data_IF_131647441161
#
_entry.id   IF_131647441161
#
_cell.length_a   1.000
_cell.length_b   1.000
_cell.length_c   1.000
_cell.angle_alpha   90.00
_cell.angle_beta   90.00
_cell.angle_gamma   90.00
#
_symmetry.space_group_name_H-M   'P 1'
#
loop_
_entity.id
_entity.type
_entity.pdbx_description
1 polymer ?
#
# COMPACT_ATOMS: atom_id res chain seq x y z
N UNK A 1 4.56 -68.00 81.14
CA UNK A 1 3.63 -68.61 81.62
C UNK A 1 2.14 -67.96 80.89
N UNK A 2 1.84 -68.43 80.02
CA UNK A 2 0.29 -67.96 80.12
C UNK A 2 -0.60 -66.33 80.43
N UNK A 3 -0.63 -65.71 79.44
CA UNK A 3 -1.75 -65.10 78.69
C UNK A 3 -3.30 -64.60 79.41
N UNK A 4 -3.78 -64.06 79.07
CA UNK A 4 -5.07 -63.95 78.74
C UNK A 4 -5.64 -62.02 78.71
N UNK A 5 -6.61 -61.48 77.49
CA UNK A 5 -7.65 -60.71 77.22
C UNK A 5 -7.84 -59.90 77.58
N UNK A 6 -7.72 -58.23 77.41
CA UNK A 6 -9.20 -57.39 76.97
C UNK A 6 -9.03 -56.36 76.70
N UNK A 7 -10.29 -55.82 76.15
CA UNK A 7 -10.62 -54.85 75.99
C UNK A 7 -9.67 -53.19 76.11
N UNK A 8 -10.00 -52.19 75.32
CA UNK A 8 -9.52 -50.86 75.12
C UNK A 8 -10.18 -50.00 76.50
N UNK A 9 -10.04 -48.69 76.93
CA UNK A 9 -10.38 -47.65 75.73
C UNK A 9 -8.72 -46.65 76.12
N UNK A 10 -8.90 -45.36 74.89
CA UNK A 10 -7.97 -44.37 74.96
C UNK A 10 -9.07 -43.36 74.97
N UNK A 11 -9.23 -42.52 75.88
CA UNK A 11 -9.60 -41.25 76.06
C UNK A 11 -8.36 -40.13 75.59
N UNK A 12 -9.02 -39.10 74.38
CA UNK A 12 -8.77 -37.38 75.23
C UNK A 12 -9.55 -36.89 73.98
N UNK A 13 -10.33 -36.23 74.61
CA UNK A 13 -10.79 -34.54 73.96
C UNK A 13 -9.66 -33.49 73.32
N UNK A 14 -9.56 -32.90 72.70
CA UNK A 14 -9.59 -31.73 71.88
C UNK A 14 -10.18 -31.26 71.44
N UNK A 15 -10.39 -29.72 71.38
CA UNK A 15 -11.52 -29.40 70.69
C UNK A 15 -10.55 -27.93 69.29
N UNK A 16 -11.71 -27.88 68.88
CA UNK A 16 -11.46 -26.91 67.81
C UNK A 16 -10.41 -26.66 66.71
N UNK A 17 -10.56 -26.42 65.26
CA UNK A 17 -11.79 -25.26 65.18
C UNK A 17 -11.92 -26.07 63.17
N UNK A 18 -12.89 -25.49 62.51
CA UNK A 18 -13.44 -25.53 61.20
C UNK A 18 -12.55 -24.36 60.51
N UNK A 19 -11.47 -24.92 59.93
CA UNK A 19 -11.42 -23.91 58.36
C UNK A 19 -10.21 -25.10 57.75
N UNK A 20 -10.70 -25.64 57.01
CA UNK A 20 -10.02 -25.81 55.64
C UNK A 20 -11.14 -25.42 54.16
N UNK A 21 -11.21 -24.55 54.01
CA UNK A 21 -12.08 -24.07 52.76
C UNK A 21 -11.42 -24.94 51.68
N UNK A 22 -12.12 -25.37 50.62
CA UNK A 22 -12.13 -26.15 49.47
C UNK A 22 -11.54 -24.74 48.56
N UNK A 23 -10.56 -24.81 48.22
CA UNK A 23 -9.92 -24.20 46.71
C UNK A 23 -7.98 -24.09 46.40
N UNK A 24 -7.88 -25.37 45.94
CA UNK A 24 -6.84 -25.95 45.37
C UNK A 24 -6.89 -26.21 43.83
N UNK A 25 -7.82 -25.47 43.15
CA UNK A 25 -7.87 -25.31 41.86
C UNK A 25 -8.01 -23.68 40.99
N UNK A 26 -7.31 -23.29 41.44
CA UNK A 26 -7.20 -21.85 40.15
C UNK A 26 -6.01 -21.49 40.06
N UNK A 27 -5.39 -21.01 38.98
CA UNK A 27 -4.33 -20.44 38.92
C UNK A 27 -2.91 -21.46 38.20
N UNK A 28 -3.84 -22.11 37.22
CA UNK A 28 -2.68 -22.41 36.22
C UNK A 28 -3.54 -22.38 34.92
N UNK A 29 -4.16 -20.98 34.28
CA UNK A 29 -4.49 -20.59 33.26
C UNK A 29 -3.13 -19.68 32.68
N UNK A 30 -2.56 -20.35 32.38
CA UNK A 30 -0.93 -19.87 31.68
C UNK A 30 -1.69 -19.81 30.23
N UNK A 31 -1.85 -18.32 30.25
CA UNK A 31 -2.21 -17.36 28.90
C UNK A 31 -1.79 -18.11 27.78
N UNK A 32 -2.46 -18.65 27.02
CA UNK A 32 -1.34 -19.44 25.60
C UNK A 32 -1.40 -18.12 24.85
N UNK A 33 -0.13 -17.27 25.13
CA UNK A 33 0.10 -15.88 23.93
C UNK A 33 -0.31 -16.57 22.33
N UNK A 34 -1.45 -16.16 21.97
CA UNK A 34 -1.18 -16.64 20.76
C UNK A 34 -0.05 -15.89 19.81
N UNK A 35 0.65 -17.00 19.34
CA UNK A 35 1.65 -16.40 18.66
C UNK A 35 0.91 -15.86 17.15
N UNK A 36 1.08 -14.73 16.75
CA UNK A 36 0.71 -14.38 15.56
C UNK A 36 1.95 -14.22 14.44
N UNK A 37 1.83 -15.17 13.69
CA UNK A 37 2.62 -15.57 12.37
C UNK A 37 2.75 -14.73 10.89
N UNK A 38 1.39 -14.86 10.86
CA UNK A 38 0.85 -13.63 9.71
C UNK A 38 -0.52 -13.28 9.57
N UNK A 39 -0.64 -11.63 10.15
CA UNK A 39 -1.97 -10.77 10.57
C UNK A 39 -2.91 -11.38 9.70
N UNK A 40 -4.19 -11.60 10.01
CA UNK A 40 -5.25 -11.70 8.64
C UNK A 40 -6.11 -10.53 8.66
N UNK A 41 -5.89 -9.60 10.02
CA UNK A 41 -6.96 -8.13 10.36
C UNK A 41 -5.95 -7.21 10.76
N UNK A 42 -6.33 -6.14 10.77
CA UNK A 42 -5.74 -4.98 11.68
C UNK A 42 -5.54 -5.31 13.33
N UNK A 43 -6.94 -5.92 13.52
CA UNK A 43 -6.64 -6.21 15.22
C UNK A 43 -5.34 -7.24 15.87
N UNK A 44 -4.79 -8.55 14.64
CA UNK A 44 -4.06 -9.07 14.97
C UNK A 44 -2.54 -8.85 14.02
N UNK A 45 -2.56 -7.62 12.84
CA UNK A 45 -1.44 -7.23 12.59
C UNK A 45 -1.05 -5.62 14.14
N UNK A 46 -1.54 -5.33 14.61
CA UNK A 46 -1.29 -4.59 15.66
C UNK A 46 -0.95 -5.55 17.32
N UNK A 47 -1.63 -6.78 17.28
CA UNK A 47 -0.87 -7.58 18.16
C UNK A 47 0.02 -7.90 18.03
N UNK A 48 0.78 -8.59 16.91
CA UNK A 48 2.15 -8.68 16.09
C UNK A 48 3.11 -7.65 16.75
N UNK A 49 2.81 -6.74 16.36
CA UNK A 49 3.64 -5.76 16.73
C UNK A 49 3.88 -5.40 17.97
N UNK A 50 2.65 -5.64 18.77
CA UNK A 50 2.59 -5.39 20.50
C UNK A 50 3.57 -6.80 20.62
N UNK A 51 3.65 -7.72 20.48
CA UNK A 51 4.71 -8.93 20.86
C UNK A 51 6.05 -8.91 20.18
N UNK A 52 6.16 -8.52 18.88
CA UNK A 52 7.49 -8.57 18.45
C UNK A 52 8.69 -7.45 18.64
N UNK A 53 7.69 -5.95 19.35
CA UNK A 53 9.08 -4.88 19.68
C UNK A 53 8.69 -5.37 21.13
N UNK A 54 9.97 -4.37 21.24
CA UNK A 54 10.70 -4.20 22.79
C UNK A 54 9.71 -3.45 23.67
N UNK A 55 9.37 -2.96 25.03
CA UNK A 55 9.06 -2.01 25.08
C UNK A 55 9.39 -0.49 25.28
N UNK A 56 10.69 -0.26 24.71
CA UNK A 56 11.71 0.48 24.79
C UNK A 56 11.08 1.39 23.16
N UNK A 57 10.74 0.16 22.43
CA UNK A 57 10.87 0.68 20.85
C UNK A 57 9.29 1.18 20.34
N UNK A 58 8.32 0.43 21.47
CA UNK A 58 7.22 1.26 21.51
C UNK A 58 6.64 2.12 22.26
N UNK A 59 7.49 2.28 23.37
CA UNK A 59 7.21 3.70 23.82
C UNK A 59 8.26 4.87 23.40
N UNK A 60 9.46 4.48 22.43
CA UNK A 60 9.65 5.37 21.64
C UNK A 60 8.98 5.81 20.31
N UNK A 61 7.77 4.80 19.80
CA UNK A 61 7.17 5.23 19.07
C UNK A 61 5.66 6.14 19.41
N UNK A 62 5.27 5.79 20.62
CA UNK A 62 4.46 5.99 21.13
C UNK A 62 4.65 7.68 21.59
N UNK A 63 5.82 7.63 21.80
CA UNK A 63 5.71 9.38 22.75
C UNK A 63 6.47 10.29 21.94
N UNK A 64 6.19 10.12 20.31
CA UNK A 64 6.62 10.96 18.96
C UNK A 64 4.31 11.40 18.62
N UNK A 65 4.63 12.66 17.88
CA UNK A 65 3.42 12.85 17.07
C UNK A 65 3.17 11.79 16.07
N UNK A 66 1.75 11.59 15.91
CA UNK A 66 0.98 10.61 15.28
C UNK A 66 1.60 10.63 13.72
N UNK A 67 1.81 11.32 13.08
CA UNK A 67 2.21 12.03 11.77
C UNK A 67 3.52 11.50 11.81
N UNK A 68 4.42 11.76 12.84
CA UNK A 68 6.09 11.44 12.82
C UNK A 68 6.49 10.66 12.81
N UNK A 69 5.76 9.73 14.21
CA UNK A 69 5.94 8.49 14.33
C UNK A 69 5.60 7.56 13.28
N UNK A 70 4.44 7.56 12.06
CA UNK A 70 4.23 6.89 10.90
C UNK A 70 4.70 7.06 9.60
N UNK A 71 5.26 8.29 9.80
CA UNK A 71 6.03 9.58 8.46
C UNK A 71 7.46 8.38 8.54
N UNK A 72 8.15 8.72 9.82
CA UNK A 72 9.70 7.65 10.11
C UNK A 72 9.66 6.54 9.89
N UNK A 73 8.54 5.65 10.43
CA UNK A 73 8.57 4.10 9.74
C UNK A 73 7.86 4.00 8.75
N UNK A 74 7.82 4.72 7.35
CA UNK A 74 7.10 4.64 6.62
C UNK A 74 8.02 3.44 5.17
N UNK A 75 9.35 4.10 5.39
CA UNK A 75 10.17 3.54 4.48
C UNK A 75 11.20 2.52 5.71
N UNK A 76 10.93 2.31 6.71
CA UNK A 76 11.46 0.96 7.74
C UNK A 76 10.50 -0.06 7.82
N UNK A 77 9.70 0.35 8.81
CA UNK A 77 8.94 -0.64 9.49
C UNK A 77 7.61 -0.51 8.28
N UNK A 78 7.19 0.35 7.53
CA UNK A 78 6.34 0.31 6.86
C UNK A 78 6.09 -0.62 5.46
N UNK A 79 7.88 -0.68 4.71
CA UNK A 79 7.99 -1.16 3.66
C UNK A 79 8.41 -2.65 3.99
N UNK A 80 8.68 -2.94 5.54
CA UNK A 80 9.12 -4.44 6.12
C UNK A 80 7.71 -4.97 5.88
N UNK A 81 5.99 -4.18 6.41
CA UNK A 81 5.27 -4.46 5.91
C UNK A 81 4.61 -5.06 4.82
N UNK A 82 4.70 -3.92 3.94
CA UNK A 82 4.50 -4.12 2.47
C UNK A 82 5.28 -5.12 1.96
N UNK A 83 6.62 -6.02 1.97
CA UNK A 83 7.51 -6.63 1.54
C UNK A 83 6.77 -8.47 1.99
N UNK A 84 6.44 -8.45 3.38
CA UNK A 84 6.36 -9.37 4.25
C UNK A 84 4.89 -10.17 4.28
N UNK A 85 3.75 -8.81 3.88
CA UNK A 85 2.58 -9.35 4.53
C UNK A 85 1.34 -8.73 3.45
N UNK A 86 2.07 -8.34 2.19
CA UNK A 86 1.20 -7.10 1.77
C UNK A 86 1.53 -7.72 0.45
N UNK A 87 2.43 -7.81 0.07
CA UNK A 87 3.21 -8.05 -1.98
C UNK A 87 3.58 -9.83 -1.83
N UNK A 88 2.69 -10.03 -3.30
CA UNK A 88 2.60 -11.79 -3.90
C UNK A 88 1.44 -12.24 -3.08
N UNK A 89 1.47 -13.40 -3.33
CA UNK A 89 0.31 -14.35 -2.96
C UNK A 89 0.35 -15.35 -2.22
N UNK A 90 1.56 -15.21 -1.33
CA UNK A 90 1.82 -16.15 -0.15
C UNK A 90 0.86 -16.32 0.91
N UNK A 91 -0.18 -15.13 1.51
CA UNK A 91 -1.11 -14.94 1.98
C UNK A 91 -1.72 -13.89 2.07
N UNK A 92 -2.81 -13.90 1.05
CA UNK A 92 -3.83 -12.83 0.67
C UNK A 92 -5.00 -12.47 2.19
N UNK A 93 -5.23 -12.82 2.94
CA UNK A 93 -5.80 -12.80 4.07
C UNK A 93 -6.10 -11.15 4.75
N UNK A 94 -4.64 -10.98 5.22
CA UNK A 94 -4.70 -9.11 5.39
C UNK A 94 -5.15 -8.24 4.20
N UNK A 95 -4.55 -8.90 2.99
CA UNK A 95 -4.78 -8.23 1.90
C UNK A 95 -6.14 -7.64 1.42
N UNK A 96 -7.00 -8.85 1.39
CA UNK A 96 -8.94 -9.33 1.24
C UNK A 96 -9.16 -8.39 2.61
N UNK A 97 -8.88 -7.96 3.38
CA UNK A 97 -9.54 -7.46 4.80
C UNK A 97 -9.36 -5.99 4.12
N UNK A 98 -8.15 -5.60 4.31
CA UNK A 98 -8.35 -3.85 3.52
C UNK A 98 -9.01 -3.88 2.17
N UNK A 99 -8.49 -4.91 1.50
CA UNK A 99 -9.75 -5.16 0.20
C UNK A 99 -10.98 -4.54 0.25
N UNK A 100 -11.78 -5.64 0.92
CA UNK A 100 -12.83 -5.13 1.65
C UNK A 100 -13.73 -4.18 2.11
N UNK A 101 -12.49 -3.65 3.02
CA UNK A 101 -12.54 -1.84 2.86
C UNK A 101 -12.37 -1.11 2.38
N UNK A 102 -12.17 -1.23 0.85
CA UNK A 102 -11.92 -0.25 -0.27
C UNK A 102 -10.65 0.25 -0.27
N UNK A 103 -9.31 -0.53 0.22
CA UNK A 103 -7.98 -0.08 0.33
C UNK A 103 -7.23 -0.85 -0.50
N UNK A 104 -6.74 -0.49 -1.31
CA UNK A 104 -5.53 -1.60 -2.48
C UNK A 104 -4.00 -1.52 -2.19
N UNK A 105 -4.00 0.04 -1.93
CA UNK A 105 -2.48 0.72 -2.34
C UNK A 105 -1.76 0.07 -0.77
N UNK A 106 -0.50 -0.62 -1.07
CA UNK A 106 0.28 -1.19 -0.08
C UNK A 106 0.89 -0.16 1.06
N UNK A 107 1.11 1.14 0.63
CA UNK A 107 1.58 2.09 1.70
C UNK A 107 0.64 2.46 2.25
N UNK A 108 -0.60 2.83 1.96
CA UNK A 108 -2.13 2.74 2.41
C UNK A 108 -1.97 2.06 3.64
N UNK A 109 -1.96 0.58 3.63
CA UNK A 109 -2.39 -0.86 4.07
C UNK A 109 -1.75 -0.34 5.63
N UNK A 110 -0.20 -0.19 5.16
CA UNK A 110 1.32 -0.62 5.97
C UNK A 110 0.83 1.02 6.93
N UNK A 111 0.24 2.00 6.48
CA UNK A 111 0.46 3.20 7.16
C UNK A 111 -0.94 3.11 8.46
N UNK A 112 -2.47 2.98 7.62
CA UNK A 112 -2.95 2.32 8.63
C UNK A 112 -3.19 1.66 9.70
N UNK A 113 -1.93 0.38 9.91
CA UNK A 113 -1.33 -0.74 10.40
C UNK A 113 -0.48 0.07 11.59
N UNK A 114 0.23 1.16 11.12
CA UNK A 114 1.24 2.08 11.71
C UNK A 114 0.70 2.82 12.73
N UNK A 115 -0.57 3.71 12.22
CA UNK A 115 -1.49 4.71 13.10
C UNK A 115 -2.57 4.29 13.58
N UNK A 116 -3.22 2.97 13.16
CA UNK A 116 -3.70 2.13 14.31
C UNK A 116 -2.76 1.46 15.64
N UNK A 117 -1.67 1.16 15.24
CA UNK A 117 -0.76 0.58 16.45
C UNK A 117 -0.61 2.10 17.32
N UNK A 118 -0.67 3.09 17.12
CA UNK A 118 -0.15 4.44 17.35
C UNK A 118 -1.24 4.64 18.57
N UNK A 119 -2.31 5.06 17.90
CA UNK A 119 -3.58 4.73 18.80
C UNK A 119 -3.80 4.14 19.72
N UNK A 120 -3.48 2.79 19.58
CA UNK A 120 -3.49 1.94 20.38
C UNK A 120 -2.85 1.88 21.98
N UNK A 121 -1.78 1.96 21.55
CA UNK A 121 -0.95 2.64 22.32
C UNK A 121 -0.74 3.69 23.46
N UNK A 122 -1.21 4.37 23.01
CA UNK A 122 -2.01 5.84 23.10
C UNK A 122 -2.75 6.17 23.60
N UNK A 123 -3.98 4.94 24.01
CA UNK A 123 -5.59 4.38 24.39
C UNK A 123 -6.37 5.43 23.47
N UNK A 124 -6.17 5.66 22.30
CA UNK A 124 -6.76 6.54 21.37
C UNK A 124 -7.81 5.63 20.63
N UNK A 125 -8.98 5.80 20.32
CA UNK A 125 -9.86 5.53 19.08
C UNK A 125 -8.68 5.43 17.87
N UNK A 126 -9.16 4.12 17.53
CA UNK A 126 -8.62 3.98 15.97
C UNK A 126 -9.19 4.58 15.09
N UNK A 127 -10.36 5.42 14.87
CA UNK A 127 -11.19 5.70 13.79
C UNK A 127 -10.73 4.90 12.55
N UNK A 128 -11.10 3.77 12.32
CA UNK A 128 -10.42 2.57 11.02
C UNK A 128 -11.49 3.44 9.39
N UNK A 129 -12.84 3.72 9.98
CA UNK A 129 -13.37 4.20 8.94
C UNK A 129 -13.38 5.50 8.48
N UNK A 130 -12.33 6.84 9.47
CA UNK A 130 -12.31 8.06 8.71
C UNK A 130 -10.94 7.58 8.37
N UNK A 131 -9.83 6.80 8.77
CA UNK A 131 -8.98 6.63 8.26
C UNK A 131 -9.11 6.00 6.53
N UNK A 132 -9.53 4.81 6.78
CA UNK A 132 -10.42 4.49 5.47
C UNK A 132 -10.89 5.41 4.27
N UNK A 133 -11.52 6.03 4.77
CA UNK A 133 -12.48 7.19 3.98
C UNK A 133 -11.27 8.49 3.19
N UNK A 134 -10.43 8.80 4.55
CA UNK A 134 -9.03 9.71 4.07
C UNK A 134 -8.65 9.07 2.77
N UNK A 135 -7.95 7.92 2.54
CA UNK A 135 -7.55 7.50 1.40
C UNK A 135 -8.52 7.33 0.40
N UNK A 136 -9.56 6.64 0.15
CA UNK A 136 -10.56 6.71 -0.69
C UNK A 136 -10.73 8.11 -1.57
N UNK A 137 -10.70 9.57 -0.76
CA UNK A 137 -10.64 10.49 -1.02
C UNK A 137 -9.63 10.88 -1.80
N UNK A 138 -8.89 10.66 -1.21
CA UNK A 138 -7.02 11.05 -2.12
C UNK A 138 -7.13 9.97 -3.18
N UNK A 139 -7.52 8.92 -2.77
CA UNK A 139 -7.96 8.22 -4.90
C UNK A 139 -8.32 8.48 -6.05
N UNK A 140 -9.67 8.54 -5.43
CA UNK A 140 -11.07 8.92 -6.41
C UNK A 140 -10.95 9.65 -7.04
N UNK A 141 -10.33 10.89 -7.19
CA UNK A 141 -10.04 12.02 -8.55
C UNK A 141 -8.85 11.55 -9.49
N UNK A 142 -7.65 10.20 -8.77
CA UNK A 142 -6.67 9.91 -9.82
C UNK A 142 -7.59 8.59 -10.59
N UNK A 143 -7.94 7.63 -9.79
CA UNK A 143 -9.06 6.63 -10.58
C UNK A 143 -9.79 7.06 -11.61
N UNK A 144 -10.55 8.38 -11.43
CA UNK A 144 -11.31 9.02 -12.19
C UNK A 144 -10.82 9.41 -13.47
N UNK A 145 -9.87 10.35 -13.40
CA UNK A 145 -8.73 10.38 -14.12
C UNK A 145 -8.30 9.46 -15.19
N UNK A 146 -7.52 8.33 -14.51
CA UNK A 146 -6.88 7.50 -15.06
C UNK A 146 -7.81 6.68 -16.22
N UNK A 147 -9.32 6.61 -16.00
CA UNK A 147 -10.50 5.97 -16.74
C UNK A 147 -10.28 6.90 -17.76
N UNK A 148 -10.66 8.13 -17.42
CA UNK A 148 -10.88 8.68 -18.82
C UNK A 148 -10.08 9.00 -19.76
N UNK A 149 -8.59 8.83 -19.07
CA UNK A 149 -7.33 8.43 -19.95
C UNK A 149 -7.36 7.46 -20.50
N UNK A 150 -7.96 6.35 -19.94
CA UNK A 150 -7.80 4.82 -20.45
C UNK A 150 -8.97 4.73 -22.38
N UNK A 151 -10.31 5.37 -21.52
CA UNK A 151 -10.93 5.45 -22.39
C UNK A 151 -10.58 6.47 -23.86
N UNK A 152 -9.86 7.45 -23.40
CA UNK A 152 -9.22 8.24 -25.15
C UNK A 152 -8.52 7.53 -25.53
N UNK A 153 -7.68 6.73 -24.91
CA UNK A 153 -6.32 5.97 -25.51
C UNK A 153 -6.84 4.67 -26.37
N UNK A 154 -8.15 4.44 -26.14
CA UNK A 154 -8.62 3.40 -26.43
C UNK A 154 -9.62 4.10 -27.76
N UNK A 155 -9.97 5.38 -27.51
CA UNK A 155 -10.76 6.27 -28.85
C UNK A 155 -9.72 6.16 -30.31
N UNK A 156 -8.51 7.09 -29.23
CA UNK A 156 -7.71 7.25 -30.22
C UNK A 156 -6.44 6.08 -31.00
N UNK A 157 -6.64 4.65 -30.07
CA UNK A 157 -6.30 3.94 -30.97
C UNK A 157 -7.25 3.45 -32.15
N UNK A 158 -8.64 3.61 -31.98
CA UNK A 158 -9.12 3.24 -32.65
C UNK A 158 -9.61 4.06 -34.20
N UNK A 159 -9.16 5.16 -33.77
CA UNK A 159 -9.23 6.59 -34.62
C UNK A 159 -8.14 6.46 -36.35
N UNK A 160 -6.87 6.28 -35.37
CA UNK A 160 -5.67 6.06 -36.26
C UNK A 160 -5.67 4.88 -37.05
N UNK A 161 -4.52 4.21 -38.01
CA UNK A 161 -4.23 3.42 -38.65
C UNK A 161 -2.98 3.21 -39.11
N UNK A 162 -2.45 2.13 -39.26
CA UNK A 162 -0.97 2.14 -39.30
C UNK A 162 -0.63 2.83 -41.00
N UNK A 163 0.37 3.79 -40.93
CA UNK A 163 0.82 4.89 -42.45
C UNK A 163 0.06 6.11 -42.05
N UNK A 164 -0.90 5.95 -40.96
CA UNK A 164 -1.26 7.47 -40.83
C UNK A 164 -0.38 8.23 -40.17
N UNK A 165 -0.10 9.98 -40.49
CA UNK A 165 0.89 10.92 -40.21
C UNK A 165 -0.17 11.41 -39.25
N UNK A 166 0.39 11.60 -37.90
CA UNK A 166 0.42 12.09 -36.31
C UNK A 166 0.60 13.26 -35.96
N UNK A 167 0.34 13.85 -35.34
CA UNK A 167 1.02 14.92 -34.53
C UNK A 167 0.90 14.61 -33.20
N UNK A 168 1.98 14.66 -31.98
CA UNK A 168 2.31 14.70 -30.68
C UNK A 168 2.11 15.83 -30.53
N UNK A 169 1.41 16.07 -28.78
CA UNK A 169 2.00 17.98 -28.41
C UNK A 169 2.51 17.02 -26.63
N UNK A 170 3.50 17.62 -26.27
CA UNK A 170 3.77 17.03 -24.87
C UNK A 170 4.47 18.44 -24.14
N UNK A 171 4.16 18.24 -23.00
CA UNK A 171 4.67 19.16 -22.24
C UNK A 171 6.47 19.23 -21.35
N UNK A 172 7.01 20.39 -21.68
CA UNK A 172 8.75 19.79 -21.38
C UNK A 172 8.93 20.30 -19.76
N UNK A 173 9.06 19.92 -19.15
CA UNK A 173 10.07 20.10 -17.84
C UNK A 173 11.11 20.50 -18.53
N UNK A 174 11.38 21.78 -17.53
CA UNK A 174 12.86 22.09 -17.99
C UNK A 174 13.29 22.45 -16.56
N UNK A 175 13.30 21.51 -15.38
CA UNK A 175 13.85 21.45 -14.31
C UNK A 175 15.56 20.66 -14.27
N UNK A 176 16.45 21.59 -13.39
CA UNK A 176 17.74 20.92 -13.54
C UNK A 176 18.44 20.88 -14.43
N UNK A 177 18.04 22.20 -14.99
CA UNK A 177 19.18 22.20 -16.79
C UNK A 177 18.32 21.38 -17.63
N UNK A 178 17.63 20.25 -17.52
CA UNK A 178 17.29 19.37 -18.76
C UNK A 178 15.67 19.72 -19.66
N UNK A 179 15.94 19.43 -20.86
CA UNK A 179 14.65 19.64 -21.20
C UNK A 179 14.12 18.01 -21.31
N UNK A 180 13.06 18.00 -21.03
CA UNK A 180 12.62 16.35 -21.55
C UNK A 180 10.91 16.52 -21.28
N UNK A 181 10.17 16.19 -22.29
CA UNK A 181 8.93 15.98 -22.98
C UNK A 181 8.65 15.00 -21.81
N UNK A 182 7.06 15.16 -21.14
CA UNK A 182 6.67 14.30 -20.05
C UNK A 182 4.45 14.29 -20.34
N UNK A 183 5.30 13.18 -19.48
CA UNK A 183 3.57 13.34 -19.50
C UNK A 183 3.10 13.82 -18.15
N UNK A 184 1.65 14.19 -18.31
CA UNK A 184 1.67 14.74 -16.30
C UNK A 184 0.23 13.56 -15.91
N UNK A 185 0.94 13.67 -14.75
CA UNK A 185 0.17 12.76 -13.77
C UNK A 185 -1.20 13.02 -13.58
N UNK A 186 -2.11 11.84 -13.78
CA UNK A 186 -3.69 12.07 -12.94
C UNK A 186 -3.24 12.44 -11.57
N UNK A 187 -3.72 13.42 -10.82
CA UNK A 187 -5.07 13.86 -11.33
C UNK A 187 -5.16 14.82 -12.26
N UNK A 188 -3.86 15.88 -11.95
CA UNK A 188 -3.55 16.65 -12.97
C UNK A 188 -3.34 16.80 -14.43
N UNK A 189 -3.96 16.67 -15.16
CA UNK A 189 -3.54 16.24 -16.42
C UNK A 189 -3.32 17.45 -17.53
N UNK A 190 -4.27 18.70 -17.21
CA UNK A 190 -4.49 19.43 -17.69
C UNK A 190 -3.06 20.57 -18.05
N UNK A 191 -3.15 20.57 -19.54
CA UNK A 191 -1.98 21.55 -20.04
C UNK A 191 -2.42 22.34 -21.21
N UNK A 192 -1.61 23.69 -20.89
CA UNK A 192 -2.09 24.17 -22.52
C UNK A 192 -0.57 24.30 -22.74
N UNK A 193 -0.93 24.65 -24.32
CA UNK A 193 0.21 23.96 -25.22
C UNK A 193 0.89 25.30 -25.16
N UNK A 194 2.32 25.35 -25.03
CA UNK A 194 3.41 26.77 -25.22
C UNK A 194 4.32 26.32 -26.34
N UNK A 195 4.18 27.21 -27.28
CA UNK A 195 5.49 27.23 -28.50
C UNK A 195 6.43 27.48 -28.31
N UNK A 196 6.80 28.15 -27.43
CA UNK A 196 8.32 28.67 -26.95
C UNK A 196 8.87 27.01 -26.04
N UNK A 197 7.99 26.69 -25.11
CA UNK A 197 8.29 26.00 -24.58
C UNK A 197 8.34 24.06 -24.76
N UNK A 198 7.77 23.78 -25.36
CA UNK A 198 6.66 22.58 -25.69
C UNK A 198 7.12 22.11 -26.89
N UNK A 199 6.91 20.28 -26.43
CA UNK A 199 7.73 19.54 -27.85
C UNK A 199 6.13 19.55 -28.57
N UNK A 200 6.40 19.95 -30.16
CA UNK A 200 5.67 19.34 -31.11
C UNK A 200 6.52 17.90 -32.36
N UNK A 201 5.70 16.42 -32.24
CA UNK A 201 6.71 15.26 -32.66
C UNK A 201 5.29 15.04 -33.78
N UNK A 202 6.10 15.00 -34.90
CA UNK A 202 5.48 15.03 -36.20
C UNK A 202 6.06 13.69 -36.65
N UNK A 203 5.17 11.92 -36.92
CA UNK A 203 5.38 10.80 -37.54
C UNK A 203 4.54 10.41 -37.45
N UNK A 204 5.05 8.83 -38.52
CA UNK A 204 4.00 7.96 -39.18
C UNK A 204 3.88 6.73 -38.23
N UNK A 205 2.63 6.43 -38.10
CA UNK A 205 2.19 5.27 -36.84
C UNK A 205 2.62 4.06 -37.82
N UNK A 206 3.97 3.49 -37.35
CA UNK A 206 4.31 2.23 -37.87
C UNK A 206 4.11 0.91 -37.31
N UNK A 207 3.27 0.69 -36.54
CA UNK A 207 2.29 -0.49 -35.59
C UNK A 207 2.09 0.17 -34.50
N UNK A 208 0.79 -0.66 -34.83
CA UNK A 208 -0.02 -0.56 -33.44
C UNK A 208 -0.26 -1.88 -32.11
N UNK A 209 -0.26 -1.93 -31.39
CA UNK A 209 -0.75 -2.79 -30.33
C UNK A 209 -1.01 -2.27 -29.09
N UNK A 210 -1.05 -3.60 -28.41
CA UNK A 210 -1.80 -3.54 -26.66
C UNK A 210 -0.74 -4.23 -25.62
N UNK A 211 -0.55 -3.79 -24.69
CA UNK A 211 0.37 -4.73 -23.80
C UNK A 211 -0.80 -5.31 -22.31
N UNK A 212 -1.17 -6.38 -22.16
CA UNK A 212 -1.79 -6.95 -21.42
C UNK A 212 -3.24 -6.99 -20.87
N UNK A 213 -3.57 -5.73 -21.13
CA UNK A 213 -4.91 -5.35 -21.42
C UNK A 213 -5.26 -4.19 -22.48
N UNK A 214 -6.15 -4.23 -23.11
CA UNK A 214 -7.05 -3.39 -24.15
C UNK A 214 -7.07 -2.01 -24.07
N UNK A 215 -6.80 -1.76 -22.86
CA UNK A 215 -7.22 -0.36 -22.65
C UNK A 215 -5.35 0.27 -22.41
N UNK A 216 -4.47 -1.05 -22.39
CA UNK A 216 -2.85 -0.50 -22.38
C UNK A 216 -2.49 -0.45 -23.78
N UNK A 217 -2.88 0.91 -24.72
CA UNK A 217 -2.91 0.83 -25.89
C UNK A 217 -1.19 1.52 -26.71
N UNK A 218 -0.75 0.76 -27.53
CA UNK A 218 0.50 1.75 -28.06
C UNK A 218 0.51 2.18 -29.80
N UNK A 219 1.11 3.30 -29.74
CA UNK A 219 2.14 3.50 -31.25
C UNK A 219 3.33 2.87 -31.21
N UNK A 220 3.62 2.64 -31.85
CA UNK A 220 5.46 3.01 -32.65
C UNK A 220 4.92 4.02 -33.79
N UNK A 221 5.88 5.03 -33.35
CA UNK A 221 5.64 6.01 -34.21
C UNK A 221 7.09 6.06 -35.23
N UNK A 222 7.61 6.59 -36.19
CA UNK A 222 8.71 6.99 -37.06
C UNK A 222 8.58 8.71 -36.74
N UNK A 223 9.38 9.16 -36.13
CA UNK A 223 9.78 10.46 -36.26
C UNK A 223 9.98 11.33 -37.52
N UNK A 224 9.19 11.79 -38.29
CA UNK A 224 9.49 12.44 -39.53
C UNK A 224 9.88 14.34 -38.78
N UNK A 225 9.37 15.01 -37.61
CA UNK A 225 9.44 16.05 -37.46
C UNK A 225 10.06 16.33 -35.70
N UNK A 226 10.45 17.27 -35.19
CA UNK A 226 10.88 17.80 -34.18
C UNK A 226 10.62 18.89 -34.36
N UNK A 227 10.15 20.15 -33.60
CA UNK A 227 10.16 20.85 -33.13
C UNK A 227 11.56 21.95 -32.19
N UNK A 228 11.82 21.01 -31.61
CA UNK A 228 12.91 21.13 -30.68
C UNK A 228 13.77 19.71 -30.56
N UNK A 229 15.26 20.27 -31.22
CA UNK A 229 16.02 18.27 -31.40
C UNK A 229 16.98 18.25 -29.69
N UNK A 230 16.92 19.52 -28.97
CA UNK A 230 17.21 19.61 -27.41
C UNK A 230 16.68 18.69 -26.28
N UNK A 231 15.46 18.61 -26.76
CA UNK A 231 14.57 18.21 -26.02
C UNK A 231 14.49 16.61 -26.04
N UNK A 232 14.89 15.76 -24.86
CA UNK A 232 14.68 14.38 -24.78
C UNK A 232 13.32 14.47 -24.36
N UNK A 233 12.45 12.93 -25.34
CA UNK A 233 11.16 12.76 -24.73
C UNK A 233 11.12 11.49 -24.20
N UNK A 234 11.13 11.48 -23.10
CA UNK A 234 10.65 10.29 -21.83
C UNK A 234 11.94 9.98 -21.24
N UNK A 235 12.69 10.74 -21.39
CA UNK A 235 14.06 10.45 -20.75
C UNK A 235 14.85 10.16 -21.63
N UNK A 236 14.40 9.87 -23.00
CA UNK A 236 15.42 8.89 -23.91
C UNK A 236 15.81 10.10 -24.92
N UNK A 237 17.16 10.36 -25.78
CA UNK A 237 17.19 11.19 -26.88
C UNK A 237 16.63 10.52 -28.47
N UNK A 238 15.79 11.44 -28.99
CA UNK A 238 15.25 10.82 -30.23
C UNK A 238 15.33 11.65 -31.16
N UNK A 239 15.50 11.10 -32.43
CA UNK A 239 15.73 11.51 -34.14
C UNK A 239 15.16 11.46 -34.70
N UNK A 240 14.74 12.49 -35.55
CA UNK A 240 14.38 12.21 -37.13
C UNK A 240 14.43 11.07 -37.59
N UNK A 241 13.91 9.99 -37.97
CA UNK A 241 13.92 8.99 -38.63
C UNK A 241 14.29 7.85 -37.63
N UNK A 242 13.91 7.82 -36.63
CA UNK A 242 14.00 6.92 -35.04
C UNK A 242 12.66 6.48 -34.90
N UNK A 243 11.89 5.25 -34.52
CA UNK A 243 11.22 4.87 -34.39
C UNK A 243 11.15 4.66 -32.61
N UNK A 244 9.83 5.42 -32.23
CA UNK A 244 9.35 5.75 -30.88
C UNK A 244 8.36 4.90 -30.17
N UNK A 245 8.20 3.85 -29.03
CA UNK A 245 6.92 3.33 -28.39
C UNK A 245 6.11 4.71 -27.84
N UNK A 246 4.69 4.97 -28.03
CA UNK A 246 4.51 5.40 -26.79
C UNK A 246 2.59 5.13 -26.64
N UNK A 247 2.72 5.09 -25.36
CA UNK A 247 1.69 4.96 -24.46
C UNK A 247 0.36 5.80 -25.11
N UNK A 248 -0.78 5.42 -25.35
CA UNK A 248 -1.71 6.44 -25.50
C UNK A 248 -2.45 7.25 -25.05
N UNK A 249 -2.10 6.39 -23.08
CA UNK A 249 -2.78 6.90 -22.05
C UNK A 249 -2.56 8.30 -21.48
N UNK A 250 -2.84 9.26 -21.82
CA UNK A 250 -2.40 10.76 -21.33
C UNK A 250 -1.71 10.98 -22.38
N UNK A 251 -1.48 10.71 -23.52
CA UNK A 251 -1.08 11.49 -24.57
C UNK A 251 -1.86 12.25 -25.82
N UNK A 252 -1.59 13.54 -25.92
CA UNK A 252 -2.57 14.05 -26.93
C UNK A 252 -1.95 14.31 -28.04
N UNK A 253 -3.04 13.74 -28.97
CA UNK A 253 -2.58 13.23 -30.54
C UNK A 253 -3.55 13.94 -31.44
N UNK A 254 -2.93 14.41 -32.15
CA UNK A 254 -4.33 15.26 -33.55
C UNK A 254 -3.64 14.54 -34.81
#
# INVERSE_FOLDING_TARGET
MSAVKFKRPFKSEMTIPKLTFFLTCLFLLTACKVQIKLPKNLDESILYFQQQLTPAELDSFKNKPESDAVIELHQSTGQWIRNNWVYGDRDTALKNYFKALGIYAPDDISSIILTSLHRTLNKKEIELEKQVETYKAYWQPIIDCREKQKIQAVSTYKKFKVGDNITLYMPVDTSEGNRNAILYNCPTTEWVFNEKKDLILKGIVTKKYFINDTANAFFTVRVTYLNRKDTRILMEQVQIGNEKNFSLTGLKIE
#
